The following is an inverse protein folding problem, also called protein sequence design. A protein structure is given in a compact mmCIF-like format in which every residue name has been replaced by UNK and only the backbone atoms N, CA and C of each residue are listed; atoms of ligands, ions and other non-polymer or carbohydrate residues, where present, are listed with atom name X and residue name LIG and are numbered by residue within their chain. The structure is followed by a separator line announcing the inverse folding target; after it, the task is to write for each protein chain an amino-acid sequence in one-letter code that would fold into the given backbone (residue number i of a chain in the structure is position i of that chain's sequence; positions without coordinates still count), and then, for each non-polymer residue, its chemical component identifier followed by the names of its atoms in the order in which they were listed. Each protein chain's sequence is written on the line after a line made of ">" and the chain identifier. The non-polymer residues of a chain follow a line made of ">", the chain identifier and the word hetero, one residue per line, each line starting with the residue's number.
data_IF_050537836307
#
_entry.id   IF_050537836307
#
_cell.length_a   1.000
_cell.length_b   1.000
_cell.length_c   1.000
_cell.angle_alpha   90.00
_cell.angle_beta   90.00
_cell.angle_gamma   90.00
#
_symmetry.space_group_name_H-M   'P 1'
#
loop_
_entity.id
_entity.type
_entity.pdbx_description
1 polymer ?
#
# COMPACT_ATOMS: atom_id res chain seq x y z
N UNK A 1 37.34 111.08 3.36
CA UNK A 1 37.78 109.68 2.71
C UNK A 1 37.37 108.70 4.03
N UNK A 2 37.46 108.54 5.10
CA UNK A 2 37.33 107.55 6.40
C UNK A 2 36.10 107.72 6.41
N UNK A 3 35.02 108.41 6.03
CA UNK A 3 33.54 108.02 6.67
C UNK A 3 32.77 107.39 5.30
N UNK A 4 33.90 107.43 4.02
CA UNK A 4 33.11 106.80 2.84
C UNK A 4 33.49 105.22 2.78
N UNK A 5 34.66 105.15 3.49
CA UNK A 5 35.17 103.47 3.88
C UNK A 5 34.66 103.03 4.72
N UNK A 6 34.29 104.22 6.15
CA UNK A 6 33.53 102.93 7.01
C UNK A 6 31.90 102.75 6.51
N UNK A 7 31.33 103.51 5.65
CA UNK A 7 29.91 103.26 4.84
C UNK A 7 30.28 102.08 3.94
N UNK A 8 31.42 101.90 3.54
CA UNK A 8 31.93 100.82 2.74
C UNK A 8 32.15 99.52 3.00
N UNK A 9 33.14 99.43 4.27
CA UNK A 9 33.00 98.64 5.03
C UNK A 9 31.48 97.90 5.77
N UNK A 10 30.74 98.96 6.40
CA UNK A 10 29.16 98.51 6.82
C UNK A 10 28.75 97.53 5.74
N UNK A 11 28.48 98.13 4.41
CA UNK A 11 27.93 98.17 3.47
C UNK A 11 28.17 95.80 2.91
N UNK A 12 29.40 96.28 2.91
CA UNK A 12 30.37 95.20 2.64
C UNK A 12 30.21 93.61 3.88
N UNK A 13 29.99 94.25 5.18
CA UNK A 13 29.62 93.23 6.54
C UNK A 13 27.90 92.99 6.31
N UNK A 14 27.00 94.20 6.04
CA UNK A 14 25.94 93.14 5.93
C UNK A 14 25.77 92.67 4.74
N UNK A 15 26.71 92.79 3.71
CA UNK A 15 26.09 91.92 2.65
C UNK A 15 26.76 90.84 3.02
N UNK A 16 27.87 90.60 3.44
CA UNK A 16 28.29 89.23 3.75
C UNK A 16 27.57 88.60 4.42
N UNK A 17 27.04 89.13 5.88
CA UNK A 17 25.89 88.34 7.43
C UNK A 17 24.70 88.22 6.44
N UNK A 18 24.03 89.09 5.48
CA UNK A 18 23.04 88.28 4.85
C UNK A 18 23.74 87.20 3.87
N UNK A 19 24.71 86.76 3.12
CA UNK A 19 25.07 85.80 2.08
C UNK A 19 25.33 84.86 3.30
N UNK A 20 25.70 84.59 4.48
CA UNK A 20 26.33 83.68 4.99
C UNK A 20 24.64 83.22 6.00
N UNK A 21 23.82 83.77 6.33
CA UNK A 21 22.65 83.17 6.46
C UNK A 21 21.97 82.25 5.19
N UNK A 22 22.02 83.09 4.33
CA UNK A 22 21.76 82.60 3.26
C UNK A 22 22.28 81.15 2.74
N UNK A 23 23.47 81.20 2.91
CA UNK A 23 24.39 79.86 3.20
C UNK A 23 24.25 78.85 3.85
N UNK A 24 23.79 79.20 5.19
CA UNK A 24 23.44 78.27 6.45
C UNK A 24 21.94 77.67 6.11
N UNK A 25 20.86 78.35 5.49
CA UNK A 25 19.84 77.72 5.61
C UNK A 25 19.60 76.82 4.04
N UNK A 26 20.54 77.43 2.95
CA UNK A 26 20.70 76.49 1.76
C UNK A 26 21.31 74.55 2.34
N UNK A 27 22.20 74.83 3.23
CA UNK A 27 22.55 73.78 3.65
C UNK A 27 21.63 72.78 5.08
N UNK A 28 20.88 73.64 5.56
CA UNK A 28 19.79 72.89 6.49
C UNK A 28 18.84 72.42 5.77
N UNK A 29 18.18 73.11 4.42
CA UNK A 29 17.57 72.28 3.36
C UNK A 29 18.04 71.13 3.06
N UNK A 30 19.47 71.20 2.52
CA UNK A 30 20.16 70.41 2.17
C UNK A 30 20.54 68.92 2.58
N UNK A 31 20.52 69.24 4.30
CA UNK A 31 20.64 68.41 4.91
C UNK A 31 19.56 67.79 5.32
N UNK A 32 18.39 68.72 5.60
CA UNK A 32 17.25 67.62 5.73
C UNK A 32 16.52 66.71 4.38
N UNK A 33 16.65 67.25 3.20
CA UNK A 33 16.44 66.20 1.90
C UNK A 33 17.38 65.27 1.97
N UNK A 34 18.67 64.99 2.97
CA UNK A 34 19.64 64.06 2.83
C UNK A 34 18.89 63.08 3.85
N UNK A 35 17.90 63.24 4.95
CA UNK A 35 17.61 62.83 5.89
C UNK A 35 16.10 62.29 5.90
N UNK A 36 15.37 63.33 4.72
CA UNK A 36 14.67 62.26 4.05
C UNK A 36 14.86 61.15 3.18
N UNK A 37 15.87 61.47 2.47
CA UNK A 37 16.37 60.05 1.33
C UNK A 37 16.81 59.05 2.10
N UNK A 38 16.73 59.29 3.50
CA UNK A 38 17.81 57.94 4.41
C UNK A 38 17.04 57.51 5.11
N UNK A 39 16.02 58.54 5.62
CA UNK A 39 14.41 57.83 6.30
C UNK A 39 13.91 57.12 5.43
N UNK A 40 13.64 57.60 3.65
CA UNK A 40 12.81 56.43 2.98
C UNK A 40 13.87 55.13 2.70
N UNK A 41 15.00 54.99 2.67
CA UNK A 41 15.90 54.01 2.21
C UNK A 41 15.83 52.96 3.29
N UNK A 42 15.69 53.32 4.30
CA UNK A 42 15.55 52.67 5.87
C UNK A 42 14.01 51.77 5.67
N UNK A 43 13.01 52.35 4.77
CA UNK A 43 11.51 51.89 5.55
C UNK A 43 11.51 51.23 3.68
N UNK A 44 12.14 51.53 2.44
CA UNK A 44 12.13 50.35 1.41
C UNK A 44 12.86 49.62 1.58
N UNK A 45 14.15 49.57 2.24
CA UNK A 45 14.91 48.68 2.84
C UNK A 45 13.82 47.16 3.55
N UNK A 46 13.41 47.90 5.16
CA UNK A 46 12.17 46.81 5.42
C UNK A 46 11.37 46.20 4.95
N UNK A 47 10.70 46.78 3.68
CA UNK A 47 9.49 46.23 2.53
C UNK A 47 10.11 44.93 1.76
N UNK A 48 11.36 45.61 1.25
CA UNK A 48 12.13 44.25 1.08
C UNK A 48 12.63 43.10 1.83
N UNK A 49 12.70 43.45 3.11
CA UNK A 49 13.22 42.21 3.71
C UNK A 49 12.26 41.54 3.92
N UNK A 50 10.65 42.15 3.96
CA UNK A 50 9.66 41.72 4.42
C UNK A 50 9.44 40.91 3.13
N UNK A 51 9.00 41.07 1.98
CA UNK A 51 8.72 40.93 0.64
C UNK A 51 9.70 39.59 0.45
N UNK A 52 11.14 39.14 0.67
CA UNK A 52 12.13 38.37 0.81
C UNK A 52 11.91 37.32 1.59
N UNK A 53 11.15 37.25 2.84
CA UNK A 53 10.58 36.61 4.12
C UNK A 53 9.22 36.01 3.42
N UNK A 54 8.68 36.59 2.48
CA UNK A 54 7.33 36.14 1.52
C UNK A 54 7.37 35.16 0.45
N UNK A 55 8.56 35.82 0.02
CA UNK A 55 8.75 35.09 -1.18
C UNK A 55 9.98 33.57 -0.80
N UNK A 56 10.42 33.76 0.36
CA UNK A 56 11.20 32.14 0.82
C UNK A 56 10.18 31.10 1.60
N UNK A 57 9.29 32.09 1.99
CA UNK A 57 8.20 31.25 2.81
C UNK A 57 6.71 30.60 1.55
N UNK A 58 6.42 31.30 0.41
CA UNK A 58 6.09 31.18 -0.87
C UNK A 58 6.42 29.58 -1.25
N UNK A 59 7.93 30.06 -1.34
CA UNK A 59 8.75 29.28 -2.35
C UNK A 59 8.75 27.59 -1.87
N UNK A 60 8.86 27.64 -0.18
CA UNK A 60 8.47 25.97 0.90
C UNK A 60 7.15 25.56 0.37
N UNK A 61 5.98 26.59 0.40
CA UNK A 61 4.61 25.92 0.00
C UNK A 61 4.72 25.30 -0.93
N UNK A 62 5.02 26.03 -2.46
CA UNK A 62 5.40 25.44 -3.60
C UNK A 62 6.01 24.13 -3.84
N UNK A 63 7.02 24.22 -2.77
CA UNK A 63 8.09 22.64 -2.97
C UNK A 63 7.11 21.68 -2.09
N UNK A 64 6.12 22.41 -0.98
CA UNK A 64 5.63 21.07 -0.27
C UNK A 64 4.68 20.31 -1.23
N UNK A 65 3.59 21.36 -2.35
CA UNK A 65 2.86 20.95 -3.22
C UNK A 65 3.47 20.08 -4.07
N UNK A 66 4.75 20.68 -5.08
CA UNK A 66 4.67 19.63 -5.86
C UNK A 66 5.64 18.24 -5.37
N UNK A 67 5.99 18.05 -4.02
CA UNK A 67 6.12 16.71 -3.44
C UNK A 67 4.84 16.10 -3.27
N UNK A 68 4.37 16.83 -3.02
CA UNK A 68 2.03 16.24 -2.75
C UNK A 68 2.20 15.91 -4.06
N UNK A 69 1.78 16.52 -5.09
CA UNK A 69 1.31 16.27 -6.34
C UNK A 69 2.17 14.69 -6.79
N UNK A 70 3.49 14.82 -6.45
CA UNK A 70 4.28 13.49 -7.22
C UNK A 70 4.06 12.01 -6.71
N UNK A 71 4.20 12.63 -5.10
CA UNK A 71 3.47 11.16 -3.95
C UNK A 71 1.89 10.90 -4.67
N UNK A 72 1.23 11.65 -4.63
CA UNK A 72 -0.72 11.24 -5.42
C UNK A 72 -0.59 10.59 -6.84
N UNK A 73 0.60 11.10 -7.54
CA UNK A 73 0.37 10.34 -8.96
C UNK A 73 0.97 9.30 -9.16
N UNK A 74 2.21 8.91 -8.04
CA UNK A 74 2.52 8.22 -7.84
C UNK A 74 0.97 6.50 -6.91
N UNK A 75 0.45 6.49 -5.97
CA UNK A 75 -0.75 6.21 -5.31
C UNK A 75 -1.84 5.79 -6.34
N UNK A 76 -2.13 7.33 -7.42
CA UNK A 76 -2.55 6.89 -7.96
C UNK A 76 -2.72 6.04 -9.25
N UNK A 77 -1.11 5.89 -9.75
CA UNK A 77 -0.62 4.69 -10.41
C UNK A 77 -0.78 3.22 -10.36
N UNK A 78 -0.97 3.27 -8.32
CA UNK A 78 -1.03 2.06 -7.98
C UNK A 78 -2.19 1.56 -7.79
N UNK A 79 -2.93 2.26 -7.56
CA UNK A 79 -4.82 2.44 -7.41
C UNK A 79 -4.91 1.79 -8.89
N UNK A 80 -4.53 2.38 -10.05
CA UNK A 80 -5.49 2.01 -11.17
C UNK A 80 -4.45 0.31 -11.77
N UNK A 81 -3.43 0.43 -10.99
CA UNK A 81 -2.72 -1.34 -11.24
C UNK A 81 -3.39 -2.72 -10.14
N UNK A 82 -3.83 -2.18 -8.96
CA UNK A 82 -4.40 -3.00 -7.97
C UNK A 82 -6.10 -2.96 -8.84
N UNK A 83 -7.10 -2.34 -9.42
CA UNK A 83 -7.75 -2.25 -9.97
C UNK A 83 -7.92 -3.07 -11.54
N UNK A 84 -6.96 -3.26 -12.14
CA UNK A 84 -6.89 -4.24 -13.15
C UNK A 84 -6.54 -5.36 -12.52
N UNK A 85 -5.46 -5.79 -11.54
CA UNK A 85 -5.42 -6.97 -10.66
C UNK A 85 -6.71 -8.00 -10.50
N UNK A 86 -7.58 -6.83 -9.91
CA UNK A 86 -8.84 -7.28 -9.26
C UNK A 86 -9.50 -7.83 -10.08
N UNK A 87 -9.50 -7.03 -11.57
CA UNK A 87 -10.75 -7.02 -12.78
C UNK A 87 -10.07 -8.58 -13.86
N UNK A 88 -8.72 -9.16 -13.54
CA UNK A 88 -7.86 -9.96 -13.91
C UNK A 88 -8.97 -11.41 -13.32
N UNK A 89 -7.90 -11.22 -12.19
CA UNK A 89 -8.75 -11.59 -10.69
C UNK A 89 -10.07 -12.63 -11.02
N UNK A 90 -11.04 -11.42 -11.02
CA UNK A 90 -12.54 -12.03 -10.95
C UNK A 90 -12.49 -12.35 -12.43
N UNK A 91 -11.80 -12.40 -14.01
CA UNK A 91 -12.25 -13.20 -14.57
C UNK A 91 -11.67 -14.23 -15.03
N UNK A 92 -10.78 -14.68 -14.13
CA UNK A 92 -9.83 -16.02 -14.05
C UNK A 92 -11.05 -16.98 -13.41
N UNK A 93 -11.44 -16.22 -11.80
CA UNK A 93 -12.41 -17.24 -10.79
C UNK A 93 -13.73 -17.79 -11.67
N UNK A 94 -14.25 -16.40 -12.26
CA UNK A 94 -15.35 -16.76 -13.63
C UNK A 94 -15.05 -18.16 -14.52
N UNK A 95 -13.99 -18.08 -15.20
CA UNK A 95 -13.42 -18.87 -15.49
C UNK A 95 -13.20 -20.52 -15.25
N UNK A 96 -12.04 -20.14 -14.18
CA UNK A 96 -12.76 -21.73 -13.31
C UNK A 96 -14.41 -22.16 -13.12
N UNK A 97 -14.82 -21.10 -12.52
CA UNK A 97 -16.22 -21.70 -12.26
C UNK A 97 -16.92 -22.61 -13.41
N UNK A 98 -16.93 -21.86 -14.67
CA UNK A 98 -17.07 -22.28 -15.78
C UNK A 98 -16.56 -24.16 -16.04
N UNK A 99 -15.26 -23.91 -15.56
CA UNK A 99 -14.44 -25.38 -15.70
C UNK A 99 -14.75 -26.18 -14.68
N UNK A 100 -14.85 -25.72 -13.59
CA UNK A 100 -15.38 -26.82 -12.54
C UNK A 100 -16.56 -27.28 -13.24
N UNK A 101 -17.81 -26.56 -13.28
CA UNK A 101 -19.29 -27.06 -13.87
C UNK A 101 -18.87 -27.81 -15.10
N UNK A 102 -18.52 -27.66 -16.61
CA UNK A 102 -18.15 -29.04 -17.40
C UNK A 102 -17.66 -29.67 -17.05
N UNK A 103 -16.25 -30.17 -15.91
CA UNK A 103 -15.61 -30.87 -15.40
C UNK A 103 -16.72 -31.66 -14.34
N UNK A 104 -17.75 -31.09 -13.74
CA UNK A 104 -19.06 -31.62 -12.74
C UNK A 104 -19.81 -32.24 -13.98
N UNK A 105 -20.16 -31.91 -15.14
CA UNK A 105 -21.03 -32.39 -15.84
C UNK A 105 -20.07 -33.33 -16.86
N UNK A 106 -18.91 -33.46 -17.12
CA UNK A 106 -17.92 -34.95 -17.58
C UNK A 106 -18.27 -35.81 -16.27
N UNK A 107 -17.78 -35.51 -14.87
CA UNK A 107 -18.04 -36.68 -13.80
C UNK A 107 -19.41 -37.33 -13.99
N UNK A 108 -20.50 -36.62 -14.07
CA UNK A 108 -22.09 -37.34 -13.83
C UNK A 108 -22.51 -37.95 -14.59
N UNK A 109 -21.85 -37.69 -16.50
CA UNK A 109 -21.86 -38.30 -17.32
C UNK A 109 -21.02 -40.08 -16.83
N UNK A 110 -19.89 -39.67 -16.67
CA UNK A 110 -19.10 -41.01 -16.29
C UNK A 110 -19.74 -41.91 -15.26
N UNK A 111 -20.02 -41.28 -13.86
CA UNK A 111 -20.42 -42.21 -12.98
C UNK A 111 -21.91 -42.29 -14.00
N UNK A 112 -23.04 -41.90 -14.56
CA UNK A 112 -23.95 -42.88 -15.15
C UNK A 112 -23.45 -44.12 -15.94
N UNK A 113 -22.67 -43.76 -17.14
CA UNK A 113 -22.33 -44.65 -17.52
C UNK A 113 -21.32 -45.97 -16.52
N UNK A 114 -20.62 -45.75 -15.48
CA UNK A 114 -20.47 -47.15 -14.23
C UNK A 114 -21.72 -47.46 -14.08
N UNK A 115 -22.54 -46.56 -13.71
CA UNK A 115 -23.91 -47.40 -13.16
C UNK A 115 -24.53 -48.50 -14.26
N UNK A 116 -24.45 -48.04 -15.56
CA UNK A 116 -24.93 -48.63 -16.54
C UNK A 116 -24.26 -50.10 -16.85
N UNK A 117 -23.35 -50.22 -16.64
CA UNK A 117 -21.88 -50.95 -16.94
C UNK A 117 -22.04 -51.80 -15.46
N UNK A 118 -22.63 -51.40 -14.49
CA UNK A 118 -22.68 -52.38 -13.39
C UNK A 118 -23.82 -53.11 -13.51
N UNK A 119 -24.91 -52.70 -14.09
CA UNK A 119 -25.81 -52.99 -13.81
C UNK A 119 -25.79 -54.38 -15.25
N UNK A 120 -25.19 -54.24 -16.40
CA UNK A 120 -25.34 -54.78 -17.48
C UNK A 120 -24.15 -56.22 -16.52
N UNK A 121 -23.00 -56.02 -15.65
CA UNK A 121 -22.54 -57.17 -15.46
C UNK A 121 -23.70 -58.03 -14.48
N UNK A 122 -23.73 -57.42 -13.75
CA UNK A 122 -25.33 -57.88 -12.84
C UNK A 122 -26.24 -58.62 -13.96
N UNK A 123 -27.15 -58.27 -14.63
CA UNK A 123 -27.47 -58.97 -15.85
C UNK A 123 -26.67 -60.35 -16.35
N UNK A 124 -25.63 -60.49 -16.87
CA UNK A 124 -24.59 -60.81 -17.26
C UNK A 124 -24.68 -62.42 -16.50
N UNK A 125 -24.15 -61.67 -15.21
CA UNK A 125 -24.25 -63.11 -13.66
C UNK A 125 -25.31 -63.60 -13.71
N UNK A 126 -26.43 -62.65 -13.51
CA UNK A 126 -27.48 -63.34 -13.41
C UNK A 126 -28.33 -64.28 -15.09
N UNK A 127 -27.53 -64.16 -15.75
CA UNK A 127 -28.04 -64.82 -17.32
C UNK A 127 -27.26 -65.95 -16.86
N UNK A 128 -26.03 -65.83 -16.54
CA UNK A 128 -25.36 -67.10 -16.02
C UNK A 128 -25.69 -68.35 -15.60
N UNK A 129 -27.55 -68.00 -14.48
CA UNK A 129 -27.09 -68.62 -13.24
C UNK A 129 -29.06 -69.44 -13.99
N UNK A 130 -28.73 -70.29 -15.29
CA UNK A 130 -29.24 -71.67 -14.75
C UNK A 130 -28.79 -72.89 -15.31
N UNK A 131 -27.88 -73.99 -15.00
CA UNK A 131 -28.02 -75.16 -15.06
C UNK A 131 -27.42 -76.33 -14.08
N UNK A 132 -27.61 -75.50 -12.99
CA UNK A 132 -27.47 -77.20 -12.17
C UNK A 132 -27.97 -77.76 -11.60
N UNK A 133 -28.99 -78.40 -12.26
CA UNK A 133 -29.54 -79.57 -12.26
C UNK A 133 -28.69 -80.37 -12.89
N UNK A 134 -27.61 -81.59 -12.74
CA UNK A 134 -27.04 -82.24 -13.27
C UNK A 134 -25.76 -82.32 -13.90
N UNK A 135 -24.70 -82.09 -12.30
CA UNK A 135 -23.50 -83.60 -12.30
C UNK A 135 -22.83 -83.21 -11.67
N UNK A 136 -22.15 -83.53 -10.17
CA UNK A 136 -21.29 -83.92 -9.76
C UNK A 136 -20.29 -85.00 -10.52
N UNK A 137 -19.12 -85.16 -10.19
CA UNK A 137 -17.67 -84.17 -9.47
C UNK A 137 -16.85 -83.99 -10.35
N UNK A 138 -16.29 -83.14 -10.06
CA UNK A 138 -14.16 -82.46 -9.88
C UNK A 138 -14.03 -81.97 -8.78
N UNK A 139 -13.45 -82.47 -7.92
CA UNK A 139 -11.99 -82.85 -7.46
C UNK A 139 -11.17 -81.44 -7.50
N UNK A 140 -10.91 -80.99 -6.37
CA UNK A 140 -9.46 -79.99 -6.46
C UNK A 140 -9.96 -78.35 -6.59
N UNK A 141 -10.06 -77.67 -5.99
CA UNK A 141 -9.22 -76.08 -5.78
C UNK A 141 -9.90 -75.76 -4.39
N UNK A 142 -9.71 -75.97 -3.32
CA UNK A 142 -10.10 -76.08 -1.76
C UNK A 142 -9.15 -75.48 -1.24
N UNK A 143 -8.36 -74.37 -1.90
CA UNK A 143 -6.99 -74.12 -1.11
C UNK A 143 -6.50 -72.26 -1.73
N UNK A 144 -7.22 -71.58 -1.73
CA UNK A 144 -6.50 -70.06 -1.68
C UNK A 144 -7.98 -69.28 -0.83
N UNK A 145 -8.64 -69.01 -0.45
CA UNK A 145 -9.67 -68.13 -0.26
C UNK A 145 -10.06 -67.71 1.19
N UNK A 146 -8.87 -68.62 2.08
CA UNK A 146 -9.18 -68.20 3.60
C UNK A 146 -7.98 -67.37 4.17
N UNK A 147 -7.67 -65.88 3.55
CA UNK A 147 -7.16 -64.98 3.82
C UNK A 147 -7.71 -63.81 4.07
N UNK A 148 -9.26 -63.45 3.94
CA UNK A 148 -9.60 -61.94 4.21
C UNK A 148 -10.80 -61.60 4.86
N UNK A 149 -10.75 -62.74 5.84
CA UNK A 149 -11.89 -62.32 7.27
C UNK A 149 -11.00 -61.69 8.45
N UNK A 150 -11.41 -60.33 8.11
CA UNK A 150 -10.79 -59.49 9.39
C UNK A 150 -12.42 -58.73 9.64
N UNK A 151 -13.06 -59.10 11.08
CA UNK A 151 -13.76 -58.64 11.47
C UNK A 151 -14.67 -57.01 11.54
N UNK A 152 -15.79 -56.88 11.23
CA UNK A 152 -16.38 -56.01 11.18
C UNK A 152 -16.42 -55.83 12.71
N UNK A 153 -15.48 -55.24 13.40
CA UNK A 153 -15.64 -54.81 15.08
C UNK A 153 -15.22 -53.54 15.13
N UNK A 154 -16.75 -52.19 14.89
CA UNK A 154 -16.30 -51.00 15.48
C UNK A 154 -14.87 -50.87 16.76
N UNK A 155 -14.71 -50.13 15.78
CA UNK A 155 -13.53 -48.93 16.46
C UNK A 155 -12.87 -48.16 15.78
N UNK A 156 -13.57 -46.83 15.51
CA UNK A 156 -13.19 -45.82 14.38
C UNK A 156 -11.90 -44.97 15.05
N UNK A 157 -10.63 -45.49 14.37
CA UNK A 157 -9.87 -44.87 14.91
C UNK A 157 -9.91 -42.90 14.77
N UNK A 158 -9.63 -42.90 15.78
CA UNK A 158 -9.63 -41.32 15.80
C UNK A 158 -8.82 -40.15 14.38
N UNK A 159 -9.31 -39.63 13.35
CA UNK A 159 -9.01 -39.62 12.57
C UNK A 159 -7.84 -38.63 13.13
N UNK A 160 -6.37 -38.63 13.19
CA UNK A 160 -5.82 -37.56 13.57
C UNK A 160 -5.57 -36.99 12.20
N UNK A 161 -5.95 -35.61 12.99
CA UNK A 161 -6.23 -34.51 11.80
C UNK A 161 -4.60 -34.31 11.21
N UNK A 162 -4.70 -34.13 9.83
CA UNK A 162 -3.12 -34.46 8.92
C UNK A 162 -2.74 -32.66 9.40
N UNK A 163 -3.56 -31.92 10.10
CA UNK A 163 -2.78 -30.90 10.51
C UNK A 163 -1.61 -30.72 11.45
N UNK A 164 -1.84 -32.02 12.62
CA UNK A 164 -1.13 -32.26 13.86
C UNK A 164 0.56 -32.80 13.16
N UNK A 165 0.25 -33.17 11.95
CA UNK A 165 1.82 -33.64 11.38
C UNK A 165 2.93 -32.28 10.66
N UNK A 166 1.98 -30.89 10.71
CA UNK A 166 2.89 -29.99 10.38
C UNK A 166 2.85 -29.03 11.23
N UNK A 167 3.94 -28.66 11.41
CA UNK A 167 4.91 -27.58 12.52
C UNK A 167 4.45 -25.77 11.84
N UNK A 168 4.05 -24.93 12.45
CA UNK A 168 4.49 -23.67 12.14
C UNK A 168 5.25 -23.03 13.32
N UNK A 169 6.30 -22.16 13.03
CA UNK A 169 7.18 -21.66 13.75
C UNK A 169 6.85 -20.13 13.98
N UNK A 170 7.03 -19.75 15.22
CA UNK A 170 7.31 -18.39 15.86
C UNK A 170 8.19 -17.62 15.01
N UNK A 171 8.28 -16.32 14.37
CA UNK A 171 9.49 -15.81 12.98
C UNK A 171 10.43 -15.03 13.96
N UNK A 172 9.89 -15.10 15.90
CA UNK A 172 10.59 -14.21 16.45
C UNK A 172 11.63 -15.45 17.41
N UNK A 173 11.27 -16.07 18.04
CA UNK A 173 11.44 -16.86 19.10
C UNK A 173 12.23 -18.80 18.54
N UNK A 174 11.54 -18.82 17.17
CA UNK A 174 11.46 -19.89 16.70
C UNK A 174 10.27 -21.33 17.55
N UNK A 175 9.85 -21.35 18.73
CA UNK A 175 8.68 -22.36 19.27
C UNK A 175 7.91 -22.88 18.34
N UNK A 176 7.94 -24.03 17.83
CA UNK A 176 7.07 -24.80 17.26
C UNK A 176 5.38 -25.51 17.83
N UNK A 177 4.56 -24.59 17.02
CA UNK A 177 3.23 -25.09 16.91
C UNK A 177 2.81 -26.01 15.98
N UNK A 178 2.07 -27.09 16.25
CA UNK A 178 1.16 -27.63 15.18
C UNK A 178 -0.03 -27.16 14.52
N UNK A 179 0.30 -27.07 13.51
CA UNK A 179 -0.94 -26.15 12.24
C UNK A 179 -2.46 -26.17 12.98
N UNK A 180 -2.97 -27.39 13.54
CA UNK A 180 -4.35 -27.66 13.90
C UNK A 180 -4.46 -26.73 15.45
N UNK A 181 -2.93 -25.72 15.89
CA UNK A 181 -3.07 -24.81 17.23
C UNK A 181 -2.71 -23.74 16.32
N UNK A 182 -2.88 -23.00 15.51
CA UNK A 182 -2.30 -22.00 14.88
C UNK A 182 -2.90 -20.53 15.42
N UNK A 183 -4.07 -20.64 16.06
CA UNK A 183 -4.45 -19.49 17.22
C UNK A 183 -4.14 -19.17 18.28
N UNK A 184 -3.07 -20.34 19.02
CA UNK A 184 -1.99 -20.20 20.42
C UNK A 184 -1.30 -19.31 19.63
N UNK A 185 -0.46 -19.71 18.18
CA UNK A 185 0.86 -19.25 17.46
C UNK A 185 0.33 -17.93 17.58
N UNK A 186 -0.59 -17.44 17.08
CA UNK A 186 -1.08 -16.34 16.91
C UNK A 186 -0.96 -14.99 18.08
N UNK A 187 -1.67 -15.60 18.92
CA UNK A 187 -1.39 -14.96 20.24
C UNK A 187 -0.03 -15.05 21.06
N UNK A 188 0.35 -15.81 21.01
CA UNK A 188 2.10 -16.46 21.43
C UNK A 188 2.82 -15.19 20.27
N UNK A 189 2.45 -14.48 18.78
CA UNK A 189 3.53 -13.92 18.21
C UNK A 189 3.17 -12.46 18.79
N UNK A 190 1.81 -12.37 18.68
CA UNK A 190 1.45 -10.93 19.68
C UNK A 190 2.02 -10.37 21.15
N UNK A 191 2.33 -11.34 22.14
CA UNK A 191 2.91 -10.99 23.23
C UNK A 191 4.63 -10.99 23.08
N UNK A 192 5.12 -12.24 21.77
CA UNK A 192 6.66 -12.20 21.65
C UNK A 192 7.05 -10.74 21.00
N UNK A 193 6.34 -10.16 20.00
CA UNK A 193 7.16 -8.95 19.45
C UNK A 193 6.49 -7.46 20.08
N UNK A 194 5.98 -7.87 21.14
CA UNK A 194 5.65 -6.81 22.50
C UNK A 194 7.08 -6.50 23.07
#
# INVERSE_FOLDING_TARGET
>A
EKIKELEEVRVQLQTERVGNRHAANEERKVSDRADRMRAELVSTGRRLDEERKRSAELLLQVNMLQKSLLSQNEEHRRIAALEQQIQLSAKDFENEKIDRQSMQQQLHKVLKELRKAREQIAQLEYAKQPNARFSEPSSYNKLEFERLSIDATTSSPKVSSLLDESFLECPKCRTPYPTSRHRELLAHIDDCFA
#
